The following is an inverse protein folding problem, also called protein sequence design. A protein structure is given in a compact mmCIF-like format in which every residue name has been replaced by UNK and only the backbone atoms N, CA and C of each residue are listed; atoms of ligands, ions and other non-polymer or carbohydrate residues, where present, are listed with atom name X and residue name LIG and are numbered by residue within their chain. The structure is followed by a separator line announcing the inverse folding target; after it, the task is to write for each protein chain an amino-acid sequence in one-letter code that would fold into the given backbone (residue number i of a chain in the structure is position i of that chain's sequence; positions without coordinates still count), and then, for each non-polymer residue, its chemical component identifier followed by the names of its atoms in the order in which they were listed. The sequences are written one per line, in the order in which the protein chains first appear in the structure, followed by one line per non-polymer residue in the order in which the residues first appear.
data_IF_164541360627
#
_entry.id   IF_164541360627
#
_cell.length_a   1.000
_cell.length_b   1.000
_cell.length_c   1.000
_cell.angle_alpha   90.00
_cell.angle_beta   90.00
_cell.angle_gamma   90.00
#
_symmetry.space_group_name_H-M   'P 1'
#
loop_
_entity.id
_entity.type
_entity.pdbx_description
1 polymer ?
#
# COMPACT_ATOMS: atom_id res chain seq x y z
N UNK A 1 8.84 -17.50 5.68
CA UNK A 1 8.11 -16.29 5.89
C UNK A 1 8.56 -15.30 6.83
N UNK A 2 8.52 -14.32 6.94
CA UNK A 2 8.44 -13.45 8.21
C UNK A 2 7.25 -12.34 7.99
N UNK A 3 7.06 -11.41 8.70
CA UNK A 3 6.04 -10.54 8.75
C UNK A 3 6.65 -9.20 7.52
N UNK A 4 7.98 -9.03 7.77
CA UNK A 4 8.39 -8.35 7.08
C UNK A 4 8.62 -8.63 5.58
N UNK A 5 8.72 -9.57 5.33
CA UNK A 5 8.57 -10.31 3.96
C UNK A 5 7.06 -10.00 3.18
N UNK A 6 6.01 -10.31 3.85
CA UNK A 6 4.83 -9.86 3.84
C UNK A 6 4.49 -8.19 3.45
N UNK A 7 5.37 -7.50 4.48
CA UNK A 7 5.29 -5.89 4.14
C UNK A 7 6.27 -5.49 2.73
N UNK A 8 6.98 -6.67 2.61
CA UNK A 8 7.93 -5.92 0.93
C UNK A 8 7.38 -6.61 -0.47
N UNK A 9 5.83 -7.83 -0.07
CA UNK A 9 5.37 -8.23 -1.03
C UNK A 9 4.13 -7.18 -1.33
N UNK A 10 3.53 -6.63 -0.29
CA UNK A 10 2.55 -5.81 -0.34
C UNK A 10 2.56 -4.64 -0.96
N UNK A 11 3.98 -3.97 -0.20
CA UNK A 11 4.44 -2.81 -1.85
C UNK A 11 4.64 -2.90 -2.96
N UNK A 12 5.41 -4.87 -3.26
CA UNK A 12 5.54 -4.95 -4.39
C UNK A 12 4.03 -5.12 -5.38
N UNK A 13 3.05 -5.48 -4.72
CA UNK A 13 1.86 -5.26 -4.82
C UNK A 13 0.93 -4.35 -5.38
N UNK A 14 1.46 -3.24 -5.05
CA UNK A 14 0.77 -1.80 -5.02
C UNK A 14 1.80 -1.57 -5.86
N UNK A 15 3.09 -1.22 -6.19
CA UNK A 15 3.71 -0.58 -6.83
C UNK A 15 3.46 -1.27 -8.60
N UNK A 16 3.37 -2.93 -8.74
CA UNK A 16 2.41 -3.36 -9.98
C UNK A 16 1.10 -2.46 -9.93
N UNK A 17 0.33 -2.94 -8.81
CA UNK A 17 -1.20 -2.78 -9.48
C UNK A 17 -1.20 -0.99 -9.99
N UNK A 18 0.12 -0.10 -9.14
CA UNK A 18 -0.37 1.45 -9.86
C UNK A 18 0.52 1.29 -11.27
N UNK A 19 1.47 0.49 -11.56
CA UNK A 19 1.51 0.72 -13.17
C UNK A 19 0.37 -0.05 -13.91
N UNK A 20 -0.89 -0.81 -13.54
CA UNK A 20 -1.52 -1.34 -14.31
C UNK A 20 -2.72 -0.12 -14.39
N UNK A 21 -2.46 1.10 -13.77
CA UNK A 21 -3.66 2.11 -14.19
C UNK A 21 -2.57 3.40 -14.47
N UNK A 22 -1.49 2.84 -15.35
CA UNK A 22 -0.98 4.12 -16.06
C UNK A 22 0.52 5.16 -15.27
N UNK A 23 0.34 4.87 -14.40
CA UNK A 23 1.29 5.14 -13.58
C UNK A 23 3.19 4.42 -13.88
N UNK A 24 4.19 5.06 -14.53
CA UNK A 24 5.26 4.65 -14.46
C UNK A 24 5.89 4.67 -13.08
N UNK A 25 6.77 3.55 -12.40
CA UNK A 25 7.32 3.15 -11.32
C UNK A 25 8.87 3.41 -11.93
N UNK A 26 9.52 4.18 -11.06
CA UNK A 26 11.21 4.19 -11.41
C UNK A 26 11.75 3.57 -10.04
N UNK A 27 13.20 3.58 -10.32
CA UNK A 27 13.68 3.08 -8.95
C UNK A 27 14.51 3.81 -7.94
N UNK A 28 14.50 5.03 -8.10
CA UNK A 28 15.32 5.77 -7.60
C UNK A 28 14.11 6.94 -7.04
N UNK A 29 14.35 7.52 -5.89
CA UNK A 29 13.26 8.78 -6.06
C UNK A 29 13.71 9.80 -6.30
N UNK A 30 14.82 10.51 -6.38
CA UNK A 30 15.28 11.57 -6.96
C UNK A 30 14.77 11.25 -8.75
N UNK A 31 14.10 10.29 -9.47
CA UNK A 31 14.10 10.35 -10.76
C UNK A 31 12.08 10.25 -10.99
N UNK A 32 11.31 10.56 -9.57
CA UNK A 32 10.24 10.00 -9.67
C UNK A 32 9.61 11.81 -9.24
N UNK A 33 8.43 12.10 -9.62
CA UNK A 33 7.53 13.42 -9.99
C UNK A 33 6.95 12.94 -8.78
N UNK A 34 6.83 12.13 -7.95
CA UNK A 34 6.20 11.66 -6.68
C UNK A 34 6.69 10.24 -6.02
N UNK A 35 6.40 10.21 -4.79
CA UNK A 35 6.85 9.23 -4.02
C UNK A 35 5.05 9.00 -3.40
N UNK A 36 5.48 7.19 -3.49
CA UNK A 36 4.03 6.90 -2.61
C UNK A 36 4.97 6.25 -1.10
N UNK A 37 4.16 6.25 -0.24
CA UNK A 37 4.50 5.98 1.06
C UNK A 37 3.51 4.61 1.35
N UNK A 38 3.74 3.49 1.46
CA UNK A 38 3.17 2.78 2.21
C UNK A 38 3.13 2.36 3.63
N UNK A 39 2.34 2.46 4.98
CA UNK A 39 2.34 1.91 6.15
C UNK A 39 1.02 0.89 6.22
N UNK A 40 1.76 0.21 7.01
CA UNK A 40 0.83 -0.95 7.66
C UNK A 40 0.49 -1.10 9.28
N UNK A 41 -0.06 -1.50 9.64
CA UNK A 41 -0.09 -1.59 11.10
C UNK A 41 0.11 -2.85 11.96
N UNK A 42 0.02 -3.13 12.90
CA UNK A 42 0.38 -4.55 13.36
C UNK A 42 0.71 -5.90 12.27
N UNK A 43 1.84 -6.07 12.09
CA UNK A 43 1.74 -7.53 11.65
C UNK A 43 1.83 -8.91 12.31
N UNK A 44 0.48 -9.73 12.12
CA UNK A 44 0.95 -11.00 12.84
C UNK A 44 0.82 -11.62 12.34
N UNK A 45 1.18 -13.53 12.42
CA UNK A 45 0.63 -14.34 11.69
C UNK A 45 -0.75 -15.41 12.74
N UNK A 46 -1.37 -15.47 12.08
CA UNK A 46 -2.84 -15.87 12.24
C UNK A 46 -2.57 -17.51 11.67
N UNK A 47 -2.88 -18.22 12.32
CA UNK A 47 -2.90 -19.99 11.72
C UNK A 47 -4.35 -20.24 10.37
N UNK A 48 -5.21 -19.61 10.83
CA UNK A 48 -6.53 -20.01 10.42
C UNK A 48 -6.94 -18.87 9.24
N UNK A 49 -6.44 -17.38 9.55
CA UNK A 49 -6.19 -16.82 8.46
C UNK A 49 -4.91 -16.18 7.57
N UNK A 50 -3.51 -16.49 8.60
CA UNK A 50 -2.80 -16.10 7.38
C UNK A 50 -1.61 -15.06 8.36
N UNK A 51 -1.37 -14.01 7.11
CA UNK A 51 -1.14 -13.13 8.14
C UNK A 51 -1.84 -11.66 7.80
N UNK A 52 -2.37 -11.03 9.22
CA UNK A 52 -3.36 -10.32 9.46
C UNK A 52 -2.27 -8.77 9.85
N UNK A 53 -3.20 -7.79 9.75
CA UNK A 53 -2.97 -6.29 9.98
C UNK A 53 -3.60 -5.56 10.43
N UNK A 54 -4.26 -5.10 11.26
CA UNK A 54 -5.52 -3.93 11.77
C UNK A 54 -5.86 -2.60 10.72
N UNK A 55 -4.52 -2.26 9.81
CA UNK A 55 -4.75 -0.85 8.88
C UNK A 55 -3.66 -0.65 8.00
N UNK A 56 -3.78 -0.22 7.01
CA UNK A 56 -3.12 0.20 5.94
C UNK A 56 -3.18 1.52 5.39
N UNK A 57 -1.89 2.13 5.22
CA UNK A 57 -2.13 3.48 4.43
C UNK A 57 -1.67 3.86 3.08
N UNK A 58 -1.85 4.54 2.15
CA UNK A 58 -0.61 4.81 1.69
C UNK A 58 -0.95 6.82 0.98
N UNK A 59 0.56 7.47 0.96
CA UNK A 59 0.29 8.69 1.43
C UNK A 59 0.64 8.79 -0.36
N UNK A 60 0.40 9.95 -0.85
CA UNK A 60 1.05 10.39 -2.77
C UNK A 60 1.95 11.85 -2.48
N UNK A 61 3.35 11.53 -1.71
CA UNK A 61 3.97 13.14 -2.02
C UNK A 61 4.56 13.52 -3.12
N UNK A 62 4.11 14.77 -3.37
CA UNK A 62 5.11 15.47 -4.25
C UNK A 62 7.06 15.52 -4.10
N UNK A 63 7.34 15.44 -5.02
CA UNK A 63 8.86 14.93 -4.44
C UNK A 63 9.75 16.44 -4.57
N UNK A 64 8.72 17.86 -5.18
CA UNK A 64 9.05 18.96 -5.22
C UNK A 64 8.72 19.66 -4.37
N UNK A 65 7.89 19.58 -3.99
CA UNK A 65 7.10 20.43 -2.58
C UNK A 65 7.26 19.64 -1.59
N UNK A 66 7.55 18.38 -1.42
CA UNK A 66 7.16 17.41 -0.76
C UNK A 66 5.83 17.33 0.20
N UNK A 67 5.00 18.24 -0.60
CA UNK A 67 3.80 18.22 0.00
C UNK A 67 2.82 16.59 -0.18
N UNK A 68 1.74 16.17 0.32
CA UNK A 68 1.13 14.74 0.43
C UNK A 68 -0.21 15.69 -0.34
N UNK A 69 -0.41 14.63 -1.52
CA UNK A 69 -1.57 15.36 -3.03
C UNK A 69 -2.30 14.51 -2.17
N UNK A 70 -2.79 13.08 -1.81
CA UNK A 70 -3.37 12.33 -1.56
C UNK A 70 -3.27 11.08 -0.43
N UNK A 71 -3.63 10.86 0.41
CA UNK A 71 -3.89 9.83 1.44
C UNK A 71 -5.11 9.34 1.22
N UNK A 72 -5.05 7.71 1.19
CA UNK A 72 -5.86 6.50 1.08
C UNK A 72 -5.52 6.30 2.54
N UNK A 73 -6.52 5.58 3.24
CA UNK A 73 -6.82 4.77 4.43
C UNK A 73 -7.41 3.34 4.11
N UNK A 74 -7.21 2.17 3.86
CA UNK A 74 -8.31 1.11 4.22
C UNK A 74 -7.75 0.44 5.73
N UNK A 75 -9.29 0.50 6.18
CA UNK A 75 -9.97 -0.28 7.55
C UNK A 75 -10.63 -1.49 6.77
N UNK A 76 -10.84 -2.57 7.79
CA UNK A 76 -11.15 -3.46 6.99
C UNK A 76 -12.26 -3.80 8.50
N UNK A 77 -13.16 -3.75 8.47
CA UNK A 77 -14.15 -3.31 10.08
C UNK A 77 -15.14 -5.22 9.75
N UNK A 78 -15.23 -5.50 10.45
CA UNK A 78 -16.33 -6.62 10.64
C UNK A 78 -15.75 -8.01 10.07
N UNK A 79 -14.36 -7.96 9.36
CA UNK A 79 -13.45 -9.07 9.19
C UNK A 79 -11.84 -9.49 9.72
N UNK A 80 -11.46 -10.11 10.26
CA UNK A 80 -9.78 -10.20 10.81
C UNK A 80 -9.14 -9.50 9.22
N UNK A 81 -8.64 -8.35 8.90
CA UNK A 81 -7.72 -8.34 7.78
C UNK A 81 -6.82 -8.59 7.72
N UNK A 82 -6.62 -9.63 6.18
CA UNK A 82 -5.15 -9.39 6.19
C UNK A 82 -4.26 -8.40 5.17
N UNK A 83 -3.07 -9.14 5.14
CA UNK A 83 -2.65 -7.76 4.75
C UNK A 83 -2.89 -7.89 2.76
N UNK A 84 -3.48 -8.85 2.66
CA UNK A 84 -3.87 -8.70 1.13
C UNK A 84 -5.01 -7.64 0.96
N UNK A 85 -6.11 -8.24 1.80
CA UNK A 85 -7.13 -7.50 1.61
C UNK A 85 -6.84 -5.81 1.76
N UNK A 86 -6.19 -5.84 2.74
CA UNK A 86 -5.84 -4.09 2.81
C UNK A 86 -5.14 -3.68 1.77
N UNK A 87 -4.23 -4.18 1.12
CA UNK A 87 -3.33 -4.03 0.08
C UNK A 87 -4.53 -3.65 -1.20
N UNK A 88 -5.83 -4.81 -1.47
CA UNK A 88 -6.66 -4.92 -2.37
C UNK A 88 -8.14 -3.41 -2.43
N UNK A 89 -7.75 -3.12 -1.06
CA UNK A 89 -8.61 -2.01 -0.87
C UNK A 89 -7.77 -1.25 -1.32
N UNK A 90 -6.85 -0.95 -0.47
CA UNK A 90 -5.74 0.51 -1.20
C UNK A 90 -6.00 0.85 -2.41
N UNK A 91 -5.53 -0.48 -3.49
CA UNK A 91 -5.47 -0.42 -4.75
C UNK A 91 -6.97 0.06 -4.98
N UNK A 92 -7.85 -0.37 -4.66
CA UNK A 92 -9.82 0.00 -4.96
C UNK A 92 -9.84 1.25 -5.23
N UNK A 93 -8.97 1.18 -4.02
CA UNK A 93 -9.53 3.19 -3.92
C UNK A 93 -8.67 4.00 -4.75
N UNK A 94 -7.48 3.77 -4.65
CA UNK A 94 -6.39 4.29 -5.65
C UNK A 94 -7.11 4.38 -7.09
N UNK A 95 -7.66 3.20 -7.66
CA UNK A 95 -8.57 3.17 -9.09
C UNK A 95 -10.08 3.91 -8.98
N UNK A 96 -10.07 4.61 -7.87
CA UNK A 96 -11.53 5.17 -8.26
C UNK A 96 -11.44 7.16 -8.28
N UNK A 97 -10.05 7.13 -7.88
CA UNK A 97 -9.08 8.35 -8.09
C UNK A 97 -8.76 8.71 -9.34
N UNK A 98 -8.46 7.63 -9.82
CA UNK A 98 -7.88 7.77 -11.15
C UNK A 98 -8.29 6.46 -12.27
#
# INVERSE_FOLDING_TARGET
MSGQDQVIMAAQDIAFSLRQIGFDTVDRTQDADMVVLFSIGTVRYDPLAGWIADRAFIEFKDTKTGSVVCSIKANVQFITPTINTLVKKLVSEVKRYY
#
